data_IF_790445035179
#
_entry.id   IF_790445035179
#
_cell.length_a   1.000
_cell.length_b   1.000
_cell.length_c   1.000
_cell.angle_alpha   90.00
_cell.angle_beta   90.00
_cell.angle_gamma   90.00
#
_symmetry.space_group_name_H-M   'P 1'
#
loop_
_entity.id
_entity.type
_entity.pdbx_description
1 polymer ?
#
# COMPACT_ATOMS: atom_id res chain seq x y z
N UNK A 1 1.12 -3.53 -10.67
CA UNK A 1 0.62 -2.35 -9.68
C UNK A 1 -1.22 -2.20 -9.81
N UNK A 2 -1.87 -2.11 -10.91
CA UNK A 2 -3.09 -2.59 -10.25
C UNK A 2 -3.44 -3.26 -9.25
N UNK A 3 -3.22 -4.25 -8.76
CA UNK A 3 -3.24 -5.33 -7.89
C UNK A 3 -3.05 -4.96 -6.55
N UNK A 4 -1.85 -3.98 -6.28
CA UNK A 4 -1.39 -3.73 -4.87
C UNK A 4 -2.07 -2.51 -4.19
N UNK A 5 -3.26 -2.02 -5.58
CA UNK A 5 -4.13 -0.71 -5.07
C UNK A 5 -5.40 -1.48 -4.50
N UNK A 6 -5.57 -2.63 -5.28
CA UNK A 6 -6.46 -3.64 -4.63
C UNK A 6 -6.56 -4.49 -3.63
N UNK A 7 -5.38 -4.79 -3.30
CA UNK A 7 -4.82 -4.94 -2.11
C UNK A 7 -5.00 -4.04 -0.72
N UNK A 8 -4.48 -2.79 -1.24
CA UNK A 8 -4.21 -1.50 -0.09
C UNK A 8 -6.13 -1.58 0.19
N UNK A 9 -7.00 -1.29 -0.60
CA UNK A 9 -8.25 -1.11 -0.36
C UNK A 9 -9.38 -2.00 0.02
N UNK A 10 -8.92 -3.26 -0.45
CA UNK A 10 -9.98 -4.02 -0.45
C UNK A 10 -9.52 -5.44 0.99
N UNK A 11 -8.02 -5.31 0.99
CA UNK A 11 -7.35 -6.53 1.98
C UNK A 11 -7.21 -5.60 2.86
N UNK A 12 -7.58 -6.43 4.51
CA UNK A 12 -7.32 -5.82 5.27
C UNK A 12 -5.46 -5.97 5.73
N UNK A 13 -4.95 -6.76 4.94
CA UNK A 13 -3.28 -6.88 4.91
C UNK A 13 -2.73 -5.75 5.66
N UNK A 14 -2.05 -5.82 6.54
CA UNK A 14 -1.05 -4.54 6.86
C UNK A 14 -0.08 -4.31 5.69
N UNK A 15 0.19 -2.58 5.24
CA UNK A 15 1.66 -2.39 4.74
C UNK A 15 2.48 -3.31 4.70
N UNK A 16 3.04 -3.85 5.61
CA UNK A 16 4.12 -4.91 5.46
C UNK A 16 3.65 -6.42 4.97
N UNK A 17 2.69 -6.60 5.39
CA UNK A 17 2.24 -8.14 4.84
C UNK A 17 2.03 -7.99 3.56
N UNK A 18 1.52 -6.89 2.71
CA UNK A 18 1.66 -6.86 1.09
C UNK A 18 2.72 -6.41 0.54
N UNK A 19 3.76 -5.84 1.44
CA UNK A 19 5.10 -5.83 1.21
C UNK A 19 5.59 -7.31 0.69
N UNK A 20 5.56 -7.94 1.72
CA UNK A 20 5.81 -9.82 2.10
C UNK A 20 5.29 -10.22 0.41
N UNK A 21 3.69 -10.19 0.55
CA UNK A 21 3.39 -10.91 -0.58
C UNK A 21 3.61 -10.47 -1.97
N UNK A 22 4.21 -9.18 -2.37
CA UNK A 22 4.92 -8.73 -3.32
C UNK A 22 6.28 -8.61 -3.43
N UNK A 23 6.99 -9.81 -2.57
CA UNK A 23 7.95 -10.56 -2.40
C UNK A 23 9.46 -8.93 -2.43
N UNK A 24 9.01 -7.32 -1.33
CA UNK A 24 9.95 -6.86 -1.17
C UNK A 24 10.49 -7.29 0.39
N UNK A 25 11.50 -6.40 0.97
CA UNK A 25 12.38 -6.72 1.91
C UNK A 25 11.03 -6.05 3.04
N UNK A 26 10.67 -4.80 2.78
CA UNK A 26 9.79 -3.87 3.72
C UNK A 26 9.58 -2.90 3.07
N UNK A 27 8.66 -2.84 4.18
CA UNK A 27 7.07 -1.26 4.10
C UNK A 27 8.27 -0.69 3.27
N UNK A 28 9.51 -0.02 3.33
CA UNK A 28 10.29 1.17 3.00
C UNK A 28 10.09 0.98 1.14
N UNK A 29 10.42 -0.19 1.52
CA UNK A 29 11.23 -1.06 -0.30
C UNK A 29 9.69 -0.87 -0.96
N UNK A 30 8.73 -1.22 -0.79
CA UNK A 30 7.24 -0.99 -1.04
C UNK A 30 7.20 0.58 -1.47
N UNK A 31 6.77 1.35 -0.60
CA UNK A 31 6.71 2.31 -0.59
C UNK A 31 7.35 3.36 -1.41
N UNK A 32 8.95 3.31 -1.83
CA UNK A 32 9.45 3.76 -2.74
C UNK A 32 9.35 3.31 -4.22
N UNK A 33 8.56 1.94 -4.48
CA UNK A 33 8.72 1.49 -5.51
C UNK A 33 7.13 1.89 -5.82
N UNK A 34 6.08 2.00 -4.67
CA UNK A 34 4.91 2.36 -5.01
C UNK A 34 5.29 3.97 -5.03
N UNK A 35 5.68 4.82 -4.62
CA UNK A 35 5.59 6.04 -5.15
C UNK A 35 6.38 6.37 -6.39
N UNK A 36 7.16 5.53 -7.39
CA UNK A 36 7.83 5.54 -8.56
C UNK A 36 6.71 5.07 -9.43
N UNK A 37 6.10 4.42 -9.01
CA UNK A 37 4.59 3.91 -9.84
C UNK A 37 3.69 4.96 -9.93
N UNK A 38 3.07 5.52 -8.79
CA UNK A 38 1.73 6.15 -8.43
C UNK A 38 1.76 7.44 -7.78
N UNK A 39 3.29 8.16 -7.71
CA UNK A 39 3.75 9.60 -7.02
C UNK A 39 3.31 9.58 -5.80
N UNK A 40 2.19 8.20 -5.01
CA UNK A 40 2.44 8.24 -3.69
C UNK A 40 2.27 7.46 -2.85
N UNK A 41 2.64 7.42 -1.83
CA UNK A 41 3.41 5.97 -1.40
C UNK A 41 2.09 5.10 -0.81
N UNK A 42 2.67 3.67 -0.31
CA UNK A 42 1.47 2.74 -0.15
C UNK A 42 0.40 3.42 1.43
N UNK A 43 1.79 3.67 2.12
CA UNK A 43 1.17 4.24 3.54
C UNK A 43 0.16 5.17 3.32
N UNK A 44 0.49 6.53 2.58
CA UNK A 44 -0.32 7.62 2.89
C UNK A 44 -1.62 7.09 1.96
N UNK A 45 -1.64 6.02 1.05
CA UNK A 45 -3.00 5.56 0.26
C UNK A 45 -3.26 5.31 1.17
N UNK A 46 -2.89 4.04 2.00
CA UNK A 46 -4.25 3.50 2.82
C UNK A 46 -4.53 4.57 3.91
N UNK A 47 -3.77 4.84 4.55
CA UNK A 47 -3.60 6.63 5.25
C UNK A 47 -5.35 7.17 5.02
N UNK A 48 -5.42 7.46 3.77
CA UNK A 48 -6.73 8.16 2.75
C UNK A 48 -7.58 7.50 2.92
N UNK A 49 -7.32 5.79 2.44
CA UNK A 49 -8.95 5.11 2.43
C UNK A 49 -9.19 5.05 3.65
N UNK A 50 -8.27 4.66 5.07
CA UNK A 50 -8.58 4.53 6.38
C UNK A 50 -9.87 5.73 6.77
N UNK A 51 -8.92 6.85 6.64
CA UNK A 51 -9.84 7.95 6.60
C UNK A 51 -11.42 8.46 5.99
N UNK A 52 -10.99 8.17 5.11
CA UNK A 52 -12.29 7.58 4.08
C UNK A 52 -13.66 6.75 4.78
N UNK A 53 -13.42 5.61 5.00
CA UNK A 53 -14.37 4.70 5.84
C UNK A 53 -14.33 5.13 7.30
N UNK A 54 -13.65 6.16 8.52
CA UNK A 54 -14.04 6.55 9.02
C UNK A 54 -14.86 7.52 9.39
N UNK A 55 -15.43 8.07 8.18
CA UNK A 55 -15.98 9.32 8.08
C UNK A 55 -17.63 8.99 7.54
#
# INVERSE_FOLDING_TARGET
MKLIRTRLRFSDLTISEIADEMNFTDESHLNKTFKAAFGQTAKQYRKEYIKNIAK
#
